data_IF_081068922099
#
_entry.id   IF_081068922099
#
_cell.length_a   1.000
_cell.length_b   1.000
_cell.length_c   1.000
_cell.angle_alpha   90.00
_cell.angle_beta   90.00
_cell.angle_gamma   90.00
#
_symmetry.space_group_name_H-M   'P 1'
#
loop_
_entity.id
_entity.type
_entity.pdbx_description
1 polymer ?
#
# COMPACT_ATOMS: atom_id res chain seq x y z
N UNK A 1 -1.02 -30.10 -14.06
CA UNK A 1 -1.86 -30.26 -12.75
C UNK A 1 -2.12 -28.36 -12.30
N UNK A 2 -2.97 -28.35 -12.53
CA UNK A 2 -3.86 -27.33 -12.49
C UNK A 2 -3.82 -26.40 -10.80
N UNK A 3 -3.11 -25.34 -10.53
CA UNK A 3 -2.70 -24.56 -9.30
C UNK A 3 -3.73 -23.40 -9.99
N UNK A 4 -5.22 -23.52 -9.62
CA UNK A 4 -6.60 -22.76 -9.98
C UNK A 4 -5.47 -21.24 -9.11
N UNK A 5 -5.22 -20.19 -9.96
CA UNK A 5 -4.94 -18.96 -9.59
C UNK A 5 -6.16 -18.74 -8.98
N UNK A 6 -6.32 -19.04 -7.75
CA UNK A 6 -7.71 -18.02 -6.72
C UNK A 6 -7.09 -17.06 -6.98
N UNK A 7 -7.91 -16.61 -8.03
CA UNK A 7 -8.46 -14.79 -8.44
C UNK A 7 -9.72 -14.31 -7.21
N UNK A 8 -9.22 -14.66 -6.23
CA UNK A 8 -9.85 -14.21 -4.54
C UNK A 8 -9.16 -12.37 -4.87
N UNK A 9 -10.10 -11.22 -4.79
CA UNK A 9 -10.26 -10.20 -4.48
C UNK A 9 -8.71 -9.61 -3.94
N UNK A 10 -8.12 -9.02 -4.59
CA UNK A 10 -7.02 -9.13 -3.84
C UNK A 10 -6.70 -8.38 -2.30
N UNK A 11 -6.60 -9.34 -1.42
CA UNK A 11 -6.86 -8.90 -0.13
C UNK A 11 -5.44 -8.33 0.68
N UNK A 12 -5.49 -7.01 1.63
CA UNK A 12 -4.42 -6.49 1.86
C UNK A 12 -3.40 -7.71 2.99
N UNK A 13 -2.76 -7.63 2.03
CA UNK A 13 -1.47 -9.13 2.89
C UNK A 13 -0.90 -8.20 4.12
N UNK A 14 -1.42 -9.45 5.16
CA UNK A 14 -0.75 -9.13 6.50
C UNK A 14 0.62 -9.27 6.88
N UNK A 15 1.41 -8.50 7.45
CA UNK A 15 3.34 -8.63 7.55
C UNK A 15 3.16 -9.84 8.32
N UNK A 16 4.50 -11.24 8.00
CA UNK A 16 4.87 -11.69 8.86
C UNK A 16 5.80 -12.19 8.88
N UNK A 17 6.52 -11.18 8.88
CA UNK A 17 8.05 -11.87 8.95
C UNK A 17 9.22 -11.62 7.77
N UNK A 18 8.40 -11.93 6.95
CA UNK A 18 9.48 -12.42 5.60
C UNK A 18 8.91 -10.67 4.94
N UNK A 19 9.81 -9.48 4.52
CA UNK A 19 9.96 -8.31 4.14
C UNK A 19 9.90 -8.54 2.47
N UNK A 20 10.76 -9.30 2.21
CA UNK A 20 10.75 -9.61 0.35
C UNK A 20 9.48 -10.01 -0.16
N UNK A 21 9.03 -11.14 0.67
CA UNK A 21 7.97 -11.74 -0.15
C UNK A 21 6.71 -10.69 0.20
N UNK A 22 6.53 -10.33 1.59
CA UNK A 22 5.32 -9.00 1.42
C UNK A 22 5.38 -7.80 0.72
N UNK A 23 6.96 -7.53 0.47
CA UNK A 23 6.44 -6.18 -0.36
C UNK A 23 6.03 -6.55 -2.03
N UNK A 24 6.45 -7.64 -2.56
CA UNK A 24 6.03 -8.27 -3.17
C UNK A 24 4.61 -7.88 -3.85
N UNK A 25 4.13 -9.17 -2.83
CA UNK A 25 2.73 -8.34 -2.76
C UNK A 25 1.80 -7.94 -2.67
N UNK A 26 2.44 -6.66 -2.27
CA UNK A 26 2.24 -5.48 -1.36
C UNK A 26 2.32 -4.86 -2.64
N UNK A 27 3.33 -4.48 -3.59
CA UNK A 27 3.56 -3.87 -4.58
C UNK A 27 2.42 -4.23 -5.94
N UNK A 28 2.30 -5.76 -6.15
CA UNK A 28 1.79 -6.27 -7.08
C UNK A 28 -0.37 -5.69 -6.86
N UNK A 29 -0.63 -5.57 -5.32
CA UNK A 29 -1.70 -4.99 -4.94
C UNK A 29 -2.10 -3.95 -5.21
N UNK A 30 -0.50 -2.72 -5.12
CA UNK A 30 -0.79 -1.25 -4.86
C UNK A 30 -0.90 -0.69 -6.82
N UNK A 31 -0.04 -1.81 -7.94
CA UNK A 31 -0.21 -1.20 -9.19
C UNK A 31 -1.54 -2.00 -9.82
N UNK A 32 -2.19 -3.25 -9.45
CA UNK A 32 -3.49 -4.02 -9.67
C UNK A 32 -4.17 -2.76 -9.63
N UNK A 33 -4.07 -1.50 -8.18
CA UNK A 33 -5.04 -0.33 -7.46
C UNK A 33 -4.91 0.61 -8.55
N UNK A 34 -3.89 0.98 -9.20
CA UNK A 34 -3.18 2.23 -9.75
C UNK A 34 -2.38 3.09 -8.35
N UNK A 35 -2.58 2.48 -7.42
CA UNK A 35 -2.12 3.50 -5.92
C UNK A 35 -0.77 3.64 -5.83
N UNK A 36 0.32 2.58 -6.74
CA UNK A 36 1.62 2.84 -7.02
C UNK A 36 2.15 3.96 -6.90
N UNK A 37 1.26 4.66 -7.25
CA UNK A 37 2.16 6.95 -8.04
C UNK A 37 1.99 6.80 -6.55
N UNK A 38 1.09 6.69 -5.49
CA UNK A 38 1.32 7.58 -4.21
C UNK A 38 2.84 6.82 -3.51
N UNK A 39 2.77 5.39 -3.55
CA UNK A 39 4.69 5.22 -2.92
C UNK A 39 5.21 5.72 -3.69
N UNK A 40 5.27 5.52 -4.76
CA UNK A 40 6.78 5.61 -5.86
C UNK A 40 7.26 7.85 -5.38
N UNK A 41 5.88 8.54 -5.91
CA UNK A 41 6.26 9.87 -5.64
C UNK A 41 6.61 9.99 -4.19
N UNK A 42 6.35 9.09 -2.97
CA UNK A 42 6.80 9.33 -1.38
C UNK A 42 5.94 10.19 -0.81
N UNK A 43 5.98 9.77 0.80
CA UNK A 43 4.94 10.39 1.44
C UNK A 43 6.11 12.20 1.52
N UNK A 44 5.71 13.00 1.07
CA UNK A 44 6.23 14.24 1.50
C UNK A 44 5.54 15.19 3.08
N UNK A 45 5.80 14.70 3.91
CA UNK A 45 5.60 15.05 5.56
C UNK A 45 5.55 16.32 5.36
N UNK A 46 4.04 17.03 5.53
CA UNK A 46 4.13 18.41 5.10
C UNK A 46 3.93 19.08 6.37
N UNK A 47 5.28 19.93 6.55
CA UNK A 47 5.74 20.72 7.55
C UNK A 47 5.09 22.23 7.73
N UNK A 48 3.97 21.98 7.33
CA UNK A 48 2.89 23.21 7.44
C UNK A 48 1.27 21.98 7.65
N UNK A 49 0.98 22.81 9.00
CA UNK A 49 -0.51 22.00 8.98
C UNK A 49 -1.75 22.92 8.22
N UNK A 50 -1.03 23.66 7.09
CA UNK A 50 -2.00 24.12 6.34
C UNK A 50 -1.98 23.27 4.60
N UNK A 51 -1.35 22.15 4.62
CA UNK A 51 -1.41 20.86 3.68
C UNK A 51 -1.74 19.76 3.91
N UNK A 52 -1.99 19.59 5.33
CA UNK A 52 -2.38 18.64 5.96
C UNK A 52 -4.05 17.99 5.78
N UNK A 53 -4.39 16.98 5.20
CA UNK A 53 -5.70 16.75 5.22
C UNK A 53 -6.40 16.32 6.48
N UNK A 54 -7.50 16.59 6.86
CA UNK A 54 -8.41 16.68 8.32
C UNK A 54 -7.98 15.07 8.60
N UNK A 55 -7.78 13.93 8.22
CA UNK A 55 -7.47 12.88 8.90
C UNK A 55 -6.00 12.79 9.65
N UNK A 56 -4.91 13.38 8.79
CA UNK A 56 -3.27 13.40 9.37
C UNK A 56 -3.77 14.56 10.64
N UNK A 57 -4.42 14.90 10.59
CA UNK A 57 -4.83 16.33 11.38
C UNK A 57 -5.18 15.21 13.17
N UNK A 58 -5.72 14.44 12.87
CA UNK A 58 -6.65 13.92 14.32
C UNK A 58 -5.66 13.00 15.03
N UNK A 59 -4.40 12.50 14.78
CA UNK A 59 -3.44 11.79 15.14
C UNK A 59 -1.75 12.81 16.17
N UNK A 60 -1.99 13.92 15.58
CA UNK A 60 -1.46 14.85 16.59
C UNK A 60 -2.22 15.86 17.75
#
# INVERSE_FOLDING_TARGET
MGSEANFAAPSIPKFDGNYDHWSMVMENLLRSKEYWVAVESGYTETNSRDGMTTTQIKNL
#
